data_IF_719706332093
#
_entry.id   IF_719706332093
#
_cell.length_a   1.000
_cell.length_b   1.000
_cell.length_c   1.000
_cell.angle_alpha   90.00
_cell.angle_beta   90.00
_cell.angle_gamma   90.00
#
_symmetry.space_group_name_H-M   'P 1'
#
loop_
_entity.id
_entity.type
_entity.pdbx_description
1 polymer ?
#
# COMPACT_ATOMS: atom_id res chain seq x y z
N UNK A 1 7.42 -18.61 -15.24
CA UNK A 1 8.38 -18.33 -15.87
C UNK A 1 9.26 -16.60 -15.94
N UNK A 2 9.20 -16.46 -17.20
CA UNK A 2 9.59 -14.94 -17.65
C UNK A 2 9.67 -14.04 -16.53
N UNK A 3 8.52 -13.99 -15.11
CA UNK A 3 9.22 -13.06 -13.83
C UNK A 3 10.19 -14.30 -12.93
N UNK A 4 10.70 -15.21 -13.06
CA UNK A 4 11.37 -15.93 -12.19
C UNK A 4 12.68 -15.41 -13.24
N UNK A 5 12.45 -15.50 -14.84
CA UNK A 5 13.81 -15.29 -15.32
C UNK A 5 14.67 -13.42 -14.66
N UNK A 6 13.49 -12.78 -15.02
CA UNK A 6 13.52 -11.40 -15.30
C UNK A 6 13.82 -11.08 -13.37
N UNK A 7 13.78 -11.50 -11.89
CA UNK A 7 13.78 -11.61 -11.12
C UNK A 7 15.49 -12.03 -10.85
N UNK A 8 16.26 -12.95 -12.05
CA UNK A 8 17.52 -13.91 -11.86
C UNK A 8 18.12 -12.76 -12.43
N UNK A 9 17.88 -12.44 -13.34
CA UNK A 9 18.66 -11.46 -14.32
C UNK A 9 18.91 -10.12 -13.56
N UNK A 10 17.44 -9.63 -12.79
CA UNK A 10 18.16 -8.29 -12.06
C UNK A 10 18.95 -8.80 -10.68
N UNK A 11 18.69 -9.85 -10.33
CA UNK A 11 20.23 -10.09 -9.17
C UNK A 11 21.20 -10.12 -9.75
N UNK A 12 21.26 -10.32 -10.72
CA UNK A 12 22.85 -10.41 -11.12
C UNK A 12 23.49 -9.58 -12.00
N UNK A 13 22.26 -8.68 -12.35
CA UNK A 13 22.85 -7.03 -12.61
C UNK A 13 22.95 -5.84 -12.26
N UNK A 14 22.29 -5.83 -10.62
CA UNK A 14 22.31 -4.87 -9.95
C UNK A 14 23.44 -5.38 -8.52
N UNK A 15 24.18 -5.25 -8.01
CA UNK A 15 24.65 -5.58 -6.85
C UNK A 15 23.75 -4.75 -5.75
N UNK A 16 24.02 -5.44 -4.82
CA UNK A 16 23.37 -4.65 -3.22
C UNK A 16 21.62 -4.53 -3.46
N UNK A 17 21.22 -4.86 -4.14
CA UNK A 17 19.52 -5.41 -4.48
C UNK A 17 18.79 -5.37 -3.34
N UNK A 18 17.79 -4.53 -2.62
CA UNK A 18 17.13 -4.49 -1.34
C UNK A 18 17.81 -4.12 -0.27
N UNK A 19 19.41 -3.24 -0.38
CA UNK A 19 19.79 -2.52 -0.01
C UNK A 19 19.53 -0.98 0.50
N UNK A 20 19.31 -0.46 2.02
CA UNK A 20 18.73 0.89 1.84
C UNK A 20 19.83 1.95 1.27
N UNK A 21 21.22 1.77 1.03
CA UNK A 21 21.66 2.69 0.02
C UNK A 21 22.24 2.47 -1.26
N UNK A 22 21.06 1.63 -1.73
CA UNK A 22 21.42 1.49 -2.76
C UNK A 22 21.32 2.57 -4.03
N UNK A 23 22.16 2.79 -4.97
CA UNK A 23 22.21 4.00 -6.12
C UNK A 23 20.74 4.58 -6.80
N UNK A 24 20.73 3.07 -6.96
CA UNK A 24 19.27 3.43 -8.17
C UNK A 24 18.00 3.42 -7.36
N UNK A 25 18.20 3.13 -5.69
CA UNK A 25 16.78 2.92 -4.77
C UNK A 25 16.14 2.07 -4.74
N UNK A 26 16.74 0.94 -5.40
CA UNK A 26 15.82 -0.46 -5.51
C UNK A 26 15.71 -0.67 -4.20
N UNK A 27 14.85 -0.61 -3.14
CA UNK A 27 14.29 -0.97 -2.33
C UNK A 27 13.03 -1.72 -2.22
N UNK A 28 13.22 -2.91 -1.70
CA UNK A 28 12.23 -3.87 -1.11
C UNK A 28 11.17 -4.22 -0.20
N UNK A 29 10.64 -2.80 0.25
CA UNK A 29 9.72 -3.13 1.45
C UNK A 29 8.60 -4.18 1.63
N UNK A 30 8.04 -4.90 0.23
CA UNK A 30 7.32 -5.78 0.59
C UNK A 30 7.85 -6.73 0.88
N UNK A 31 9.32 -7.40 0.86
CA UNK A 31 9.99 -8.64 0.88
C UNK A 31 10.33 -8.26 2.04
N UNK A 32 11.23 -7.16 2.56
CA UNK A 32 11.30 -6.83 4.45
C UNK A 32 10.43 -7.36 5.20
N UNK A 33 9.00 -6.98 4.70
CA UNK A 33 8.00 -7.08 5.65
C UNK A 33 7.60 -8.13 5.62
N UNK A 34 7.75 -8.75 4.64
CA UNK A 34 7.13 -10.47 4.68
C UNK A 34 8.48 -11.65 5.11
N UNK A 35 9.84 -10.82 5.27
CA UNK A 35 10.70 -11.81 6.40
C UNK A 35 10.45 -11.24 7.79
N UNK A 36 10.52 -10.03 8.22
CA UNK A 36 10.05 -9.63 9.68
C UNK A 36 9.04 -10.66 9.98
N UNK A 37 7.65 -10.89 9.02
CA UNK A 37 6.91 -11.35 9.32
C UNK A 37 6.88 -12.75 10.01
N UNK A 38 7.75 -13.36 9.06
CA UNK A 38 8.22 -15.12 8.91
C UNK A 38 8.52 -14.68 10.48
N UNK A 39 9.92 -14.03 10.39
CA UNK A 39 10.28 -14.13 11.87
C UNK A 39 9.43 -14.00 13.13
N UNK A 40 8.61 -12.99 13.09
CA UNK A 40 7.74 -12.43 14.22
C UNK A 40 7.15 -14.48 14.09
N UNK A 41 5.84 -14.37 13.01
CA UNK A 41 5.03 -15.96 13.17
C UNK A 41 5.75 -17.08 13.65
N UNK A 42 7.02 -16.97 13.11
CA UNK A 42 7.44 -18.70 12.67
C UNK A 42 8.51 -18.78 14.31
N UNK A 43 9.45 -17.52 15.04
CA UNK A 43 9.87 -17.84 15.79
C UNK A 43 9.84 -17.48 17.04
N UNK A 44 8.82 -15.95 16.80
CA UNK A 44 8.67 -15.30 18.23
C UNK A 44 7.44 -16.45 18.49
N UNK A 45 7.45 -17.45 20.11
CA UNK A 45 6.20 -17.96 19.88
C UNK A 45 5.25 -17.09 20.99
N UNK A 46 3.84 -17.26 20.73
CA UNK A 46 2.56 -16.72 20.79
C UNK A 46 2.98 -16.08 22.14
N UNK A 47 3.31 -16.59 23.31
CA UNK A 47 3.33 -16.65 24.82
C UNK A 47 4.80 -15.21 24.88
N UNK A 48 5.23 -14.50 23.97
CA UNK A 48 5.84 -13.35 24.30
C UNK A 48 5.18 -12.41 23.16
N UNK A 49 4.19 -12.38 22.20
CA UNK A 49 3.65 -12.01 21.55
C UNK A 49 2.72 -11.02 22.10
N UNK A 50 1.60 -12.01 22.56
CA UNK A 50 0.02 -12.18 23.08
C UNK A 50 -0.11 -12.28 24.83
N UNK A 51 1.33 -12.75 25.33
CA UNK A 51 1.16 -12.72 26.80
C UNK A 51 1.20 -11.24 27.59
N UNK A 52 0.42 -11.68 28.45
CA UNK A 52 0.41 -10.25 29.52
C UNK A 52 1.08 -9.53 29.87
N UNK A 53 2.05 -9.52 29.61
CA UNK A 53 3.23 -9.01 29.47
C UNK A 53 4.01 -8.32 28.17
N UNK A 54 3.35 -8.77 27.33
CA UNK A 54 3.90 -8.87 25.63
C UNK A 54 3.28 -7.27 24.90
N UNK A 55 3.69 -6.83 23.68
CA UNK A 55 3.94 -5.46 22.93
C UNK A 55 2.53 -6.27 22.02
N UNK A 56 1.93 -7.17 22.05
CA UNK A 56 0.84 -7.40 21.12
C UNK A 56 -0.18 -7.83 22.16
N UNK A 57 -0.64 -7.58 23.39
CA UNK A 57 -1.81 -7.94 23.96
C UNK A 57 -2.71 -7.39 23.26
N UNK A 58 -3.07 -5.98 23.18
CA UNK A 58 -3.88 -5.74 22.59
C UNK A 58 -4.24 -6.16 21.71
N UNK A 59 -3.92 -6.97 20.51
CA UNK A 59 -4.35 -7.15 19.38
C UNK A 59 -5.85 -8.24 19.55
N UNK A 60 -5.14 -8.81 20.83
CA UNK A 60 -6.30 -9.96 21.52
C UNK A 60 -7.64 -9.49 21.61
N UNK A 61 -8.02 -8.84 22.40
CA UNK A 61 -9.10 -7.75 22.31
C UNK A 61 -9.52 -7.08 21.28
N UNK A 62 -8.25 -6.75 20.18
CA UNK A 62 -8.91 -6.15 18.92
C UNK A 62 -9.84 -7.40 18.37
N UNK A 63 -9.35 -8.82 18.28
CA UNK A 63 -10.35 -9.88 17.44
C UNK A 63 -11.65 -9.90 18.14
N UNK A 64 -11.73 -9.69 20.13
CA UNK A 64 -12.93 -9.91 20.22
C UNK A 64 -14.21 -8.08 19.56
N UNK A 65 -12.93 -7.17 19.70
CA UNK A 65 -13.94 -5.73 19.12
C UNK A 65 -14.20 -6.11 17.36
N UNK A 66 -13.45 -6.56 16.80
CA UNK A 66 -14.03 -7.25 15.29
C UNK A 66 -15.17 -8.36 15.61
N UNK A 67 -14.75 -8.98 16.17
CA UNK A 67 -16.01 -10.12 16.31
C UNK A 67 -17.36 -8.86 16.99
N UNK A 68 -17.67 -8.10 17.60
CA UNK A 68 -18.70 -7.94 18.21
C UNK A 68 -19.04 -6.74 17.77
N UNK A 69 -18.54 -5.79 16.72
CA UNK A 69 -18.58 -5.13 16.24
C UNK A 69 -19.52 -5.18 14.60
N UNK A 70 -19.62 -6.36 14.50
CA UNK A 70 -20.85 -6.35 12.92
C UNK A 70 -22.08 -6.06 14.04
N UNK A 71 -22.19 -6.72 15.37
CA UNK A 71 -23.63 -6.74 16.12
C UNK A 71 -24.40 -5.16 16.35
N UNK A 72 -23.53 -4.43 16.83
CA UNK A 72 -24.39 -3.07 16.93
C UNK A 72 -24.68 -2.60 15.98
N UNK A 73 -24.54 -2.73 14.38
CA UNK A 73 -24.92 -2.12 12.83
C UNK A 73 -26.07 -2.72 13.07
N UNK A 74 -25.78 -4.65 12.97
CA UNK A 74 -27.01 -5.92 12.09
C UNK A 74 -28.21 -4.69 13.31
N UNK A 75 -28.19 -4.52 14.34
CA UNK A 75 -29.17 -4.35 14.86
C UNK A 75 -29.38 -2.61 14.83
N UNK A 76 -28.79 -2.16 14.50
CA UNK A 76 -29.11 -0.35 13.92
C UNK A 76 -30.12 -0.64 12.69
N UNK A 77 -29.36 -1.51 11.45
CA UNK A 77 -29.77 -1.63 10.52
C UNK A 77 -31.51 -2.13 10.70
N UNK A 78 -31.54 -3.10 11.76
CA UNK A 78 -33.29 -3.76 12.43
C UNK A 78 -33.62 -2.30 12.68
N UNK A 79 -33.69 -2.10 13.71
CA UNK A 79 -34.53 -0.94 14.48
C UNK A 79 -34.80 0.30 13.17
N UNK A 80 -33.29 1.06 13.10
CA UNK A 80 -33.38 2.09 12.04
C UNK A 80 -33.24 1.89 10.48
N UNK A 81 -34.24 1.64 9.79
CA UNK A 81 -33.91 1.57 8.35
C UNK A 81 -33.09 2.96 7.61
N UNK A 82 -32.36 3.69 8.19
CA UNK A 82 -31.84 4.63 7.93
C UNK A 82 -30.83 4.14 6.36
N UNK A 83 -31.00 4.68 5.27
CA UNK A 83 -30.14 4.26 4.71
C UNK A 83 -28.59 4.51 3.99
N UNK A 84 -28.68 5.36 4.72
CA UNK A 84 -27.08 5.75 5.11
C UNK A 84 -26.00 4.51 5.66
N UNK A 85 -26.77 3.76 6.93
CA UNK A 85 -26.24 2.46 7.34
C UNK A 85 -25.80 1.63 6.85
N UNK A 86 -26.92 1.23 5.50
CA UNK A 86 -26.21 0.43 4.45
C UNK A 86 -25.37 0.56 3.85
N UNK A 87 -24.76 1.39 3.52
CA UNK A 87 -23.28 2.09 2.75
C UNK A 87 -22.19 1.73 3.66
N UNK A 88 -22.44 1.59 5.10
CA UNK A 88 -21.05 0.72 5.66
C UNK A 88 -21.09 -0.28 5.85
N UNK A 89 -19.80 -0.68 5.02
CA UNK A 89 -19.35 -2.54 5.26
C UNK A 89 -18.16 -2.36 6.45
N UNK A 90 -18.42 -3.13 7.08
CA UNK A 90 -17.67 -2.68 8.62
C UNK A 90 -16.00 -4.00 8.04
N UNK A 91 -16.19 -5.04 7.36
CA UNK A 91 -15.12 -5.86 6.75
C UNK A 91 -14.39 -5.16 5.95
N UNK A 92 -14.89 -4.23 5.02
CA UNK A 92 -14.14 -3.41 4.03
C UNK A 92 -13.22 -2.30 4.91
N UNK A 93 -14.04 -1.97 5.45
CA UNK A 93 -12.81 -0.18 6.36
C UNK A 93 -11.75 -1.47 7.33
N UNK A 94 -11.88 -2.87 7.92
CA UNK A 94 -11.21 -3.14 8.83
C UNK A 94 -9.90 -4.09 7.53
N UNK A 95 -10.46 -4.47 6.95
CA UNK A 95 -9.43 -4.52 5.89
C UNK A 95 -8.25 -3.67 5.50
N UNK A 96 -8.84 -2.57 5.37
CA UNK A 96 -7.86 -1.29 4.49
C UNK A 96 -7.18 -1.17 5.19
N UNK A 97 -6.44 -1.16 6.30
CA UNK A 97 -5.39 -1.02 7.14
C UNK A 97 -4.45 -2.37 7.30
N UNK A 98 -4.94 -3.45 6.68
CA UNK A 98 -4.13 -4.77 6.77
C UNK A 98 -2.37 -4.36 5.73
N UNK A 99 -2.35 -3.91 4.90
CA UNK A 99 -1.37 -3.61 3.81
C UNK A 99 -0.72 -2.15 4.56
N UNK A 100 -0.68 -1.62 5.55
CA UNK A 100 -0.13 -0.30 5.90
C UNK A 100 1.05 -0.45 6.81
N UNK A 101 2.02 -2.18 6.98
CA UNK A 101 3.06 -1.64 7.26
C UNK A 101 4.57 -1.80 5.60
N UNK A 102 3.68 -2.41 4.75
CA UNK A 102 4.22 -2.42 3.37
C UNK A 102 4.12 -1.11 2.44
N UNK A 103 3.04 -0.64 2.75
CA UNK A 103 2.99 1.04 2.13
C UNK A 103 2.99 1.78 2.61
N UNK A 104 3.25 3.25 2.32
CA UNK A 104 3.88 4.63 3.17
C UNK A 104 2.27 4.73 2.81
N UNK A 105 2.16 6.08 3.50
CA UNK A 105 0.85 6.84 2.96
C UNK A 105 0.37 7.44 2.12
N UNK A 106 0.95 8.02 1.11
CA UNK A 106 0.63 8.26 -0.44
C UNK A 106 -0.18 7.28 -1.31
N UNK A 107 0.10 5.79 -1.18
CA UNK A 107 -1.23 4.79 -1.97
C UNK A 107 -2.47 5.18 -1.26
N UNK A 108 -2.36 5.31 0.10
CA UNK A 108 -3.67 5.29 0.43
C UNK A 108 -4.42 6.18 0.59
N UNK A 109 -3.88 7.55 0.48
CA UNK A 109 -4.87 8.82 0.02
C UNK A 109 -4.88 9.10 -1.22
N UNK A 110 -3.76 8.49 -2.58
CA UNK A 110 -4.29 8.91 -3.92
C UNK A 110 -5.55 7.71 -3.81
N UNK A 111 -5.08 6.47 -3.91
CA UNK A 111 -6.26 5.65 -4.26
C UNK A 111 -7.53 5.97 -3.47
N UNK A 112 -7.73 6.82 -2.16
CA UNK A 112 -8.91 7.21 -1.63
C UNK A 112 -9.53 8.28 -2.64
N UNK A 113 -8.47 9.59 -3.07
CA UNK A 113 -8.92 10.31 -3.88
C UNK A 113 -9.88 9.79 -4.74
N UNK A 114 -8.96 9.17 -6.25
CA UNK A 114 -9.71 8.61 -7.07
C UNK A 114 -10.87 7.53 -7.36
N UNK A 115 -10.50 6.47 -6.05
CA UNK A 115 -12.16 6.02 -5.41
C UNK A 115 -12.88 7.21 -5.20
N UNK A 116 -12.55 8.31 -4.69
CA UNK A 116 -14.12 9.59 -4.52
C UNK A 116 -14.40 10.00 -5.86
N UNK A 117 -13.57 10.33 -6.93
CA UNK A 117 -13.84 11.13 -8.16
C UNK A 117 -14.80 10.06 -8.78
N UNK A 118 -14.54 8.78 -8.96
CA UNK A 118 -14.71 7.72 -10.22
C UNK A 118 -15.76 7.26 -9.17
N UNK A 119 -16.06 6.94 -7.53
CA UNK A 119 -17.15 6.04 -7.57
C UNK A 119 -18.51 7.24 -6.56
N UNK A 120 -17.81 8.17 -6.51
CA UNK A 120 -18.80 9.04 -6.42
C UNK A 120 -19.54 10.39 -6.94
N UNK A 121 -18.12 11.10 -7.66
CA UNK A 121 -18.50 11.86 -8.57
C UNK A 121 -19.30 11.74 -10.20
N UNK A 122 -18.24 10.39 -11.05
CA UNK A 122 -18.27 10.29 -11.99
C UNK A 122 -19.44 9.42 -12.02
N UNK A 123 -19.88 8.40 -10.89
CA UNK A 123 -21.27 7.64 -10.77
C UNK A 123 -22.76 8.26 -10.65
N UNK A 124 -22.25 9.35 -9.89
CA UNK A 124 -23.64 10.22 -9.67
C UNK A 124 -23.46 11.00 -11.19
N UNK A 125 -23.09 11.81 -11.62
CA UNK A 125 -23.13 12.58 -12.97
C UNK A 125 -23.19 12.01 -14.33
N UNK A 126 -22.44 11.05 -14.72
CA UNK A 126 -23.02 9.65 -15.42
C UNK A 126 -22.32 8.37 -15.65
N UNK A 127 -24.02 8.20 -15.36
CA UNK A 127 -23.76 6.61 -14.43
C UNK A 127 -23.70 5.56 -15.86
N UNK A 128 -24.00 5.83 -16.86
CA UNK A 128 -24.70 5.35 -17.87
C UNK A 128 -22.81 5.19 -18.80
N UNK A 129 -22.24 5.89 -18.76
CA UNK A 129 -20.37 5.39 -18.94
C UNK A 129 -19.95 4.70 -18.02
N UNK A 130 -20.54 5.68 -16.82
CA UNK A 130 -19.17 4.48 -15.43
C UNK A 130 -19.37 3.39 -15.45
N UNK A 131 -20.60 2.66 -15.80
CA UNK A 131 -21.23 1.70 -15.66
C UNK A 131 -20.90 0.66 -17.59
N UNK A 132 -20.51 1.27 -18.32
CA UNK A 132 -19.87 0.97 -19.28
C UNK A 132 -18.57 0.39 -19.17
N UNK A 133 -17.93 1.86 -19.06
CA UNK A 133 -16.11 1.82 -19.37
C UNK A 133 -15.30 2.10 -17.78
N UNK A 134 -15.58 2.55 -16.74
CA UNK A 134 -15.40 2.54 -15.48
C UNK A 134 -13.91 1.11 -15.31
N UNK A 135 -14.55 0.05 -15.62
CA UNK A 135 -13.26 -1.30 -15.64
C UNK A 135 -12.49 -1.25 -16.52
N UNK A 136 -12.71 -1.05 -17.69
CA UNK A 136 -11.75 -0.73 -18.94
C UNK A 136 -10.64 0.01 -18.75
N UNK A 137 -10.86 1.54 -17.97
CA UNK A 137 -10.58 2.37 -17.67
C UNK A 137 -9.29 1.89 -16.63
N UNK A 138 -10.00 1.47 -15.69
CA UNK A 138 -9.15 1.02 -14.65
C UNK A 138 -7.92 -0.02 -15.52
N UNK A 139 -8.20 -0.91 -15.95
CA UNK A 139 -7.33 -2.04 -16.16
C UNK A 139 -6.51 -1.27 -17.42
N UNK A 140 -6.87 -0.78 -18.16
CA UNK A 140 -5.59 0.60 -18.85
C UNK A 140 -4.89 1.16 -18.51
N UNK A 141 -5.35 2.12 -17.18
CA UNK A 141 -4.29 2.90 -15.85
C UNK A 141 -3.58 1.74 -15.56
N UNK A 142 -3.79 0.31 -15.28
CA UNK A 142 -2.59 -0.61 -14.42
C UNK A 142 -2.11 -1.10 -15.48
N UNK A 143 -2.31 -1.33 -16.91
CA UNK A 143 -1.48 -1.82 -17.88
C UNK A 143 -0.30 -0.88 -18.23
N UNK A 144 -1.26 0.37 -18.35
CA UNK A 144 -0.07 2.04 -18.49
C UNK A 144 0.85 2.08 -17.45
N UNK A 145 0.54 1.85 -16.50
CA UNK A 145 1.59 2.28 -15.55
C UNK A 145 2.50 0.95 -15.48
N UNK A 146 2.19 -0.44 -15.54
CA UNK A 146 3.30 -1.49 -15.47
C UNK A 146 4.35 -0.87 -16.92
N UNK A 147 3.62 -0.74 -17.99
CA UNK A 147 4.16 -0.03 -19.38
C UNK A 147 5.03 0.94 -18.99
N UNK A 148 4.72 1.92 -18.88
CA UNK A 148 5.34 3.36 -18.32
C UNK A 148 6.51 3.08 -16.98
N UNK A 149 6.19 2.18 -15.89
CA UNK A 149 7.29 1.53 -15.32
C UNK A 149 8.31 1.03 -16.16
N UNK A 150 8.30 0.03 -17.01
CA UNK A 150 9.15 -0.23 -17.64
C UNK A 150 9.99 0.26 -18.40
N UNK A 151 9.25 1.03 -19.33
CA UNK A 151 10.12 2.36 -19.79
C UNK A 151 10.89 3.06 -19.38
N UNK A 152 10.44 3.68 -18.19
CA UNK A 152 11.19 4.17 -17.04
C UNK A 152 12.03 3.64 -16.46
N UNK A 153 12.56 2.55 -16.38
CA UNK A 153 13.28 1.24 -15.57
C UNK A 153 14.23 0.97 -16.79
N UNK A 154 13.81 1.32 -18.53
CA UNK A 154 15.14 0.90 -19.48
C UNK A 154 15.24 1.91 -20.00
N UNK A 155 15.27 3.39 -19.95
CA UNK A 155 15.68 4.35 -20.42
C UNK A 155 16.45 5.32 -19.09
N UNK A 156 16.34 5.29 -17.80
CA UNK A 156 16.89 5.96 -16.56
C UNK A 156 17.39 5.60 -15.62
N UNK A 157 17.18 4.30 -15.26
CA UNK A 157 17.50 3.15 -14.15
C UNK A 157 18.60 2.58 -14.42
N UNK A 158 18.24 1.72 -15.38
CA UNK A 158 19.13 0.65 -15.86
C UNK A 158 20.50 1.42 -16.65
N UNK A 159 20.25 2.27 -17.68
CA UNK A 159 21.45 2.77 -18.38
C UNK A 159 21.97 3.90 -17.18
N UNK A 160 23.69 3.77 -17.02
CA UNK A 160 24.67 4.27 -16.47
C UNK A 160 24.39 4.50 -14.70
N UNK A 161 23.87 3.19 -14.12
CA UNK A 161 24.40 3.29 -12.76
C UNK A 161 23.23 4.27 -11.79
N UNK A 162 21.41 4.91 -12.78
CA UNK A 162 21.01 5.85 -12.05
C UNK A 162 21.05 7.14 -11.74
N UNK A 163 22.34 7.84 -12.38
CA UNK A 163 22.78 8.93 -12.73
C UNK A 163 21.90 9.96 -13.40
N UNK A 164 21.06 9.38 -14.53
CA UNK A 164 20.07 10.29 -14.52
C UNK A 164 19.25 10.58 -14.48
N UNK A 165 19.05 11.15 -13.81
CA UNK A 165 17.55 11.79 -12.88
C UNK A 165 17.83 13.12 -13.47
N UNK A 166 16.74 13.32 -14.18
CA UNK A 166 16.74 14.58 -14.46
C UNK A 166 16.29 15.88 -12.88
N UNK A 167 16.79 16.73 -13.39
CA UNK A 167 16.67 17.85 -11.99
C UNK A 167 15.16 18.61 -12.03
N UNK A 168 14.01 18.31 -12.15
CA UNK A 168 13.16 18.56 -11.41
C UNK A 168 12.07 18.38 -10.38
N UNK A 169 11.27 19.26 -10.16
CA UNK A 169 10.93 19.69 -8.90
C UNK A 169 10.17 17.68 -7.97
N UNK A 170 9.83 17.35 -9.12
CA UNK A 170 8.96 16.17 -8.24
C UNK A 170 9.86 15.26 -7.98
N UNK A 171 11.38 15.02 -8.59
CA UNK A 171 12.42 14.34 -7.60
C UNK A 171 12.98 14.68 -6.76
N UNK A 172 12.91 16.29 -6.36
CA UNK A 172 13.44 16.76 -5.41
C UNK A 172 12.72 17.19 -4.39
N UNK A 173 11.45 17.43 -4.45
CA UNK A 173 10.58 17.82 -3.48
C UNK A 173 10.44 16.38 -2.00
N UNK A 174 10.62 15.26 -2.72
CA UNK A 174 10.19 14.31 -1.52
C UNK A 174 11.88 14.67 -0.73
N UNK A 175 12.95 14.28 -1.11
CA UNK A 175 14.11 14.64 -0.47
C UNK A 175 14.27 16.01 0.60
N UNK A 176 13.92 16.95 0.11
CA UNK A 176 13.81 18.29 1.05
C UNK A 176 12.64 17.80 1.94
N UNK A 177 11.54 17.13 1.93
CA UNK A 177 10.58 16.88 2.94
C UNK A 177 11.16 16.05 3.51
N UNK A 178 12.24 14.78 3.37
CA UNK A 178 13.07 13.75 4.60
C UNK A 178 13.39 14.35 5.07
N UNK A 179 14.67 15.45 4.70
CA UNK A 179 15.70 16.02 5.12
C UNK A 179 15.33 17.08 6.08
N UNK A 180 13.76 17.83 6.10
CA UNK A 180 13.31 18.47 7.40
C UNK A 180 12.50 17.82 8.42
N UNK A 181 12.04 16.51 8.62
CA UNK A 181 11.92 15.23 8.90
C UNK A 181 12.99 14.95 10.24
N UNK A 182 14.44 14.98 9.36
CA UNK A 182 15.32 14.67 10.16
C UNK A 182 15.79 15.47 10.78
N UNK A 183 15.90 16.66 10.34
CA UNK A 183 16.45 17.62 11.49
C UNK A 183 15.24 17.57 12.15
N UNK A 184 14.28 17.88 12.47
CA UNK A 184 13.06 17.84 13.46
C UNK A 184 13.04 16.80 14.42
N UNK A 185 13.94 15.58 14.04
CA UNK A 185 13.75 14.57 14.92
C UNK A 185 15.36 14.07 15.26
N UNK A 186 16.00 15.20 15.79
CA UNK A 186 17.54 14.20 15.62
C UNK A 186 17.11 13.46 17.17
N UNK A 187 17.50 12.13 16.75
CA UNK A 187 18.03 11.12 17.50
C UNK A 187 18.85 10.77 17.86
#
# INVERSE_FOLDING_TARGET
FAQVGLYWWLLSTVPDLCSPSQRNHLTCPLAHTFHTASIIWGTIGPRRQFGRAGVYNLELYGLAVGAFLPLPLWLLQRYNTASWVRLINIPIILYGPAYAPSWGCLPYTSSGLVGFIFQYLVKRRNFRWWAKYNYVLGAALDAGTSLSTLIIAAALVIPKGGTLSPAWWGNTVWQTSKRNLSAENPI
#
